data_IF_761771406775
#
_entry.id   IF_761771406775
#
_cell.length_a   1.000
_cell.length_b   1.000
_cell.length_c   1.000
_cell.angle_alpha   90.00
_cell.angle_beta   90.00
_cell.angle_gamma   90.00
#
_symmetry.space_group_name_H-M   'P 1'
#
loop_
_entity.id
_entity.type
_entity.pdbx_description
1 polymer ?
#
# COMPACT_ATOMS: atom_id res chain seq x y z
N UNK A 1 -25.81 -17.33 40.76
CA UNK A 1 -24.14 -18.11 39.77
C UNK A 1 -24.29 -17.22 38.51
N UNK A 2 -23.01 -16.49 38.20
CA UNK A 2 -22.85 -15.41 37.42
C UNK A 2 -21.36 -16.51 36.93
N UNK A 3 -21.95 -16.88 35.28
CA UNK A 3 -21.35 -17.23 34.49
C UNK A 3 -20.22 -16.42 33.91
N UNK A 4 -18.94 -17.17 33.78
CA UNK A 4 -18.16 -16.25 33.44
C UNK A 4 -17.62 -15.75 31.63
N UNK A 5 -17.41 -14.66 31.41
CA UNK A 5 -17.19 -14.04 30.53
C UNK A 5 -16.21 -15.34 29.52
N UNK A 6 -16.97 -15.15 28.08
CA UNK A 6 -16.12 -16.03 27.44
C UNK A 6 -15.45 -15.55 26.81
N UNK A 7 -14.02 -16.38 27.10
CA UNK A 7 -12.79 -15.85 26.16
C UNK A 7 -12.78 -15.68 24.44
N UNK A 8 -12.60 -14.59 24.28
CA UNK A 8 -12.71 -14.75 22.62
C UNK A 8 -11.28 -14.91 21.78
N UNK A 9 -11.23 -16.15 21.20
CA UNK A 9 -9.78 -16.69 21.39
C UNK A 9 -10.14 -15.63 19.71
N UNK A 10 -8.58 -14.97 20.10
CA UNK A 10 -7.95 -13.79 19.17
C UNK A 10 -7.26 -15.35 18.19
N UNK A 11 -8.29 -15.45 17.03
CA UNK A 11 -7.86 -16.10 15.89
C UNK A 11 -6.34 -15.62 14.91
N UNK A 12 -6.00 -16.35 15.18
CA UNK A 12 -4.26 -15.70 14.49
C UNK A 12 -4.26 -15.14 12.72
N UNK A 13 -3.90 -14.82 12.75
CA UNK A 13 -3.99 -13.15 12.19
C UNK A 13 -2.98 -13.79 10.72
N UNK A 14 -3.80 -14.40 10.14
CA UNK A 14 -4.06 -15.03 9.04
C UNK A 14 -3.29 -14.20 7.87
N UNK A 15 -2.38 -14.53 7.30
CA UNK A 15 -1.96 -14.24 5.66
C UNK A 15 -2.52 -13.80 4.92
N UNK A 16 -3.47 -13.01 4.27
CA UNK A 16 -3.96 -12.34 3.52
C UNK A 16 -3.28 -12.53 1.93
N UNK A 17 -3.47 -13.12 0.73
CA UNK A 17 -2.68 -13.28 -0.18
C UNK A 17 -3.19 -12.24 -1.47
N UNK A 18 -2.20 -11.67 -2.31
CA UNK A 18 -2.26 -11.36 -3.24
C UNK A 18 -2.76 -11.52 -4.48
N UNK A 19 -3.51 -11.60 -5.00
CA UNK A 19 -3.45 -12.44 -6.54
C UNK A 19 -3.67 -11.89 -8.18
N UNK A 20 -2.82 -11.87 -8.57
CA UNK A 20 -3.00 -11.78 -9.68
C UNK A 20 -3.25 -12.59 -11.27
N UNK A 21 -4.24 -11.49 -11.69
CA UNK A 21 -4.71 -12.48 -12.96
C UNK A 21 -3.99 -11.97 -14.42
N UNK A 22 -3.34 -12.05 -15.17
CA UNK A 22 -2.21 -11.16 -16.19
C UNK A 22 -2.79 -12.06 -17.50
N UNK A 23 -3.79 -13.49 -17.36
CA UNK A 23 -4.12 -14.28 -18.55
C UNK A 23 -5.82 -14.30 -18.75
N UNK A 24 -6.33 -14.93 -19.53
CA UNK A 24 -8.02 -14.41 -19.89
C UNK A 24 -8.05 -15.94 -18.17
N UNK A 25 -9.17 -15.30 -17.93
CA UNK A 25 -9.91 -15.57 -16.77
C UNK A 25 -11.54 -16.05 -16.85
N UNK A 26 -11.66 -16.68 -16.68
CA UNK A 26 -13.22 -16.75 -15.78
C UNK A 26 -13.25 -17.21 -14.03
N UNK A 27 -13.54 -16.19 -13.35
CA UNK A 27 -13.73 -16.03 -12.31
C UNK A 27 -15.06 -16.23 -11.70
N UNK A 28 -15.54 -17.02 -10.55
CA UNK A 28 -16.45 -17.35 -10.26
C UNK A 28 -16.48 -18.15 -8.40
N UNK A 29 -17.91 -17.49 -7.70
CA UNK A 29 -17.76 -17.80 -6.51
C UNK A 29 -18.21 -19.07 -6.50
N UNK A 30 -17.64 -20.41 -5.94
CA UNK A 30 -17.98 -21.51 -5.81
C UNK A 30 -18.19 -21.88 -4.11
N UNK A 31 -19.40 -21.85 -3.62
CA UNK A 31 -19.07 -22.03 -1.96
C UNK A 31 -18.25 -20.70 -1.25
N UNK A 32 -17.46 -20.49 -0.63
CA UNK A 32 -16.59 -19.22 -0.06
C UNK A 32 -15.39 -19.53 -0.84
N UNK A 33 -15.00 -19.88 -1.61
CA UNK A 33 -13.95 -20.05 -2.78
C UNK A 33 -13.93 -19.18 -4.09
N UNK A 34 -13.09 -18.40 -4.04
CA UNK A 34 -12.91 -17.94 -5.98
C UNK A 34 -12.19 -19.36 -6.33
N UNK A 35 -12.98 -19.58 -7.65
CA UNK A 35 -12.41 -20.54 -8.30
C UNK A 35 -12.28 -20.01 -9.51
N UNK A 36 -10.77 -20.63 -10.43
CA UNK A 36 -10.54 -19.62 -11.78
C UNK A 36 -10.59 -21.02 -12.78
N UNK A 37 -11.37 -20.47 -13.65
CA UNK A 37 -11.96 -21.57 -15.03
C UNK A 37 -10.75 -20.53 -16.00
N UNK A 38 -9.97 -21.31 -17.18
CA UNK A 38 -9.64 -21.65 -17.84
C UNK A 38 -10.51 -21.07 -19.36
N UNK A 39 -10.97 -20.07 -20.08
CA UNK A 39 -11.64 -19.89 -20.69
C UNK A 39 -12.24 -20.96 -22.71
N UNK A 40 -10.61 -21.27 -22.71
CA UNK A 40 -10.23 -22.39 -23.77
C UNK A 40 -10.82 -23.64 -23.65
N UNK A 41 -10.96 -24.22 -22.45
CA UNK A 41 -11.31 -25.53 -21.84
C UNK A 41 -12.22 -26.03 -21.00
N UNK A 42 -12.54 -24.63 -20.56
CA UNK A 42 -13.40 -24.61 -19.13
C UNK A 42 -12.76 -25.48 -17.81
N UNK A 43 -11.45 -26.02 -17.59
CA UNK A 43 -10.51 -26.05 -16.85
C UNK A 43 -10.10 -25.55 -15.65
N UNK A 44 -11.34 -25.85 -14.41
CA UNK A 44 -10.33 -25.40 -13.32
C UNK A 44 -8.78 -25.49 -12.84
N UNK A 45 -8.14 -24.18 -12.92
CA UNK A 45 -6.48 -23.97 -12.86
C UNK A 45 -6.75 -23.56 -11.69
N UNK A 46 -7.66 -23.09 -10.46
CA UNK A 46 -7.31 -22.76 -9.27
C UNK A 46 -8.44 -22.55 -8.59
N UNK A 47 -8.22 -22.54 -7.12
CA UNK A 47 -9.43 -22.43 -6.16
C UNK A 47 -8.55 -21.62 -4.71
N UNK A 48 -9.31 -20.46 -3.87
CA UNK A 48 -8.57 -19.93 -3.44
C UNK A 48 -10.00 -18.89 -2.34
N UNK A 49 -9.87 -19.92 -0.77
CA UNK A 49 -10.69 -19.40 0.04
C UNK A 49 -10.87 -17.58 -0.22
N UNK A 50 -11.88 -17.04 -0.40
CA UNK A 50 -12.28 -15.68 0.05
C UNK A 50 -11.83 -15.11 0.80
N UNK A 51 -11.77 -15.66 2.44
CA UNK A 51 -11.03 -15.22 3.58
C UNK A 51 -9.85 -14.62 3.95
N UNK A 52 -9.07 -15.88 2.55
CA UNK A 52 -7.68 -15.44 2.24
C UNK A 52 -6.96 -14.35 1.59
N UNK A 53 -7.63 -14.06 1.30
CA UNK A 53 -7.83 -12.90 -0.65
C UNK A 53 -7.57 -11.32 0.47
N UNK A 54 -6.89 -10.56 0.73
CA UNK A 54 -6.32 -9.65 0.96
C UNK A 54 -6.56 -8.68 -0.47
N UNK A 55 -6.11 -8.96 -1.34
CA UNK A 55 -6.36 -7.70 -2.94
C UNK A 55 -6.37 -8.74 -3.74
N UNK A 56 -6.81 -8.61 -5.44
CA UNK A 56 -6.51 -9.08 -6.24
C UNK A 56 -6.43 -8.42 -7.22
N UNK A 57 -5.62 -8.01 -8.32
CA UNK A 57 -5.65 -7.50 -9.61
C UNK A 57 -5.57 -7.94 -11.03
N UNK A 58 -6.48 -7.67 -11.62
CA UNK A 58 -7.13 -7.60 -13.04
C UNK A 58 -6.12 -7.24 -14.06
N UNK A 59 -5.47 -7.77 -14.81
CA UNK A 59 -4.38 -7.31 -15.59
C UNK A 59 -4.14 -8.14 -16.83
N UNK A 60 -5.66 -8.40 -17.39
CA UNK A 60 -5.99 -9.21 -18.47
C UNK A 60 -7.42 -8.56 -19.22
N UNK A 61 -7.92 -7.80 -20.40
CA UNK A 61 -9.01 -7.40 -21.47
C UNK A 61 -10.01 -8.35 -21.43
N UNK A 62 -9.46 -9.76 -21.03
CA UNK A 62 -10.33 -11.25 -21.43
C UNK A 62 -10.50 -11.67 -19.85
N UNK A 63 -10.48 -11.27 -18.99
CA UNK A 63 -11.20 -11.46 -17.74
C UNK A 63 -12.78 -11.38 -17.56
N UNK A 64 -13.25 -12.34 -16.81
CA UNK A 64 -14.81 -12.40 -16.74
C UNK A 64 -14.90 -12.43 -15.55
N UNK A 65 -15.71 -11.86 -14.53
CA UNK A 65 -15.86 -12.37 -13.08
C UNK A 65 -17.07 -11.80 -13.04
N UNK A 66 -17.52 -12.94 -11.88
CA UNK A 66 -19.36 -13.04 -11.92
C UNK A 66 -19.84 -12.24 -10.69
N UNK A 67 -21.05 -11.51 -10.83
CA UNK A 67 -20.94 -10.58 -9.48
C UNK A 67 -21.25 -10.55 -8.33
N UNK A 68 -21.70 -12.26 -8.49
CA UNK A 68 -21.56 -13.37 -7.03
C UNK A 68 -20.14 -13.36 -6.24
N UNK A 69 -19.03 -13.28 -6.98
CA UNK A 69 -18.04 -13.41 -6.95
C UNK A 69 -17.16 -11.63 -6.37
N UNK A 70 -17.96 -10.65 -6.91
CA UNK A 70 -17.14 -9.29 -6.85
C UNK A 70 -18.10 -9.39 -5.70
N UNK A 71 -19.05 -9.28 -5.03
CA UNK A 71 -20.13 -9.27 -3.88
C UNK A 71 -19.05 -9.52 -2.70
N UNK A 72 -18.92 -11.09 -2.74
CA UNK A 72 -18.49 -11.64 -1.99
C UNK A 72 -16.77 -11.24 -1.57
N UNK A 73 -16.23 -10.51 -2.75
CA UNK A 73 -15.06 -10.38 -2.56
C UNK A 73 -15.36 -8.94 -1.53
N UNK A 74 -15.94 -7.64 -2.06
CA UNK A 74 -16.11 -6.18 -1.49
C UNK A 74 -16.49 -6.62 0.10
N UNK A 75 -17.64 -7.85 0.50
CA UNK A 75 -18.09 -7.99 1.71
C UNK A 75 -17.01 -8.66 2.52
N UNK A 76 -15.76 -9.10 2.34
CA UNK A 76 -14.66 -9.43 2.93
C UNK A 76 -14.10 -8.70 2.63
N UNK A 77 -13.56 -7.49 2.61
CA UNK A 77 -13.20 -6.25 2.19
C UNK A 77 -11.43 -6.26 1.68
N UNK A 78 -11.93 -7.09 0.50
CA UNK A 78 -10.64 -7.80 -1.08
C UNK A 78 -10.46 -5.99 -1.48
N UNK A 79 -9.39 -5.68 -1.29
CA UNK A 79 -9.30 -4.79 -2.74
C UNK A 79 -9.19 -5.67 -4.01
N UNK A 80 -10.33 -5.25 -4.79
CA UNK A 80 -10.16 -5.12 -6.39
C UNK A 80 -9.67 -4.43 -6.86
N UNK A 81 -8.50 -4.97 -7.86
CA UNK A 81 -7.56 -3.61 -8.80
C UNK A 81 -7.61 -3.73 -10.36
N UNK A 82 -8.25 -2.74 -11.17
CA UNK A 82 -8.48 -2.64 -12.38
C UNK A 82 -7.15 -2.52 -12.79
N UNK A 83 -6.90 -2.89 -14.07
CA UNK A 83 -5.46 -2.56 -15.20
C UNK A 83 -6.07 -1.61 -15.86
N UNK A 84 -4.95 -1.48 -16.88
CA UNK A 84 -5.96 -0.74 -18.14
C UNK A 84 -4.97 -1.35 -19.28
N UNK A 85 -5.42 -0.71 -20.70
CA UNK A 85 -4.63 -1.76 -21.88
C UNK A 85 -2.72 -1.46 -21.44
N UNK A 86 -2.48 -0.43 -21.01
CA UNK A 86 -0.81 -0.77 -20.62
C UNK A 86 -0.70 -1.60 -19.32
N UNK A 87 -1.53 -2.10 -18.96
CA UNK A 87 -0.96 -2.73 -17.84
C UNK A 87 -0.82 -2.03 -16.18
N UNK A 88 -1.45 -1.18 -16.55
CA UNK A 88 -1.37 0.13 -15.43
C UNK A 88 -2.63 0.15 -14.20
N UNK A 89 -2.61 -0.07 -12.94
CA UNK A 89 -3.58 0.31 -12.31
C UNK A 89 -4.06 1.33 -11.97
N UNK A 90 -5.23 1.10 -12.42
CA UNK A 90 -6.67 2.42 -13.09
C UNK A 90 -7.85 2.95 -12.73
N UNK A 91 -7.99 1.37 -11.68
CA UNK A 91 -9.22 1.24 -11.03
C UNK A 91 -9.53 0.61 -9.48
N UNK A 92 -9.88 0.91 -8.52
CA UNK A 92 -10.14 0.31 -7.39
C UNK A 92 -11.54 0.13 -6.74
N UNK A 93 -11.70 -1.06 -6.52
CA UNK A 93 -12.99 -1.25 -5.84
C UNK A 93 -13.01 -1.57 -4.58
N UNK A 94 -13.51 -0.95 -3.74
CA UNK A 94 -13.71 -1.42 -2.13
C UNK A 94 -15.31 -1.00 -1.48
N UNK A 95 -15.26 -1.75 -0.12
CA UNK A 95 -16.43 -1.61 0.34
C UNK A 95 -17.17 0.11 0.76
N UNK A 96 -18.22 -0.12 0.63
CA UNK A 96 -19.20 1.36 0.99
C UNK A 96 -18.97 1.46 2.47
N UNK A 97 -19.11 0.59 3.55
CA UNK A 97 -19.10 0.65 4.72
C UNK A 97 -18.34 -0.48 5.10
N UNK A 98 -16.84 -0.30 5.45
CA UNK A 98 -15.95 -0.97 5.79
C UNK A 98 -15.64 -1.03 7.13
N UNK A 99 -16.40 -0.31 8.12
CA UNK A 99 -16.55 -0.19 9.71
C UNK A 99 -17.43 0.06 10.21
N UNK A 100 -18.35 -0.56 11.46
CA UNK A 100 -18.77 -0.76 11.88
C UNK A 100 -19.55 1.04 12.62
N UNK A 101 -18.07 1.64 13.08
CA UNK A 101 -18.20 3.09 13.65
C UNK A 101 -17.34 4.07 12.51
N UNK A 102 -17.69 3.77 11.28
CA UNK A 102 -17.39 4.60 10.36
C UNK A 102 -18.02 6.14 9.88
N UNK A 103 -19.05 6.64 10.65
CA UNK A 103 -19.63 7.68 10.42
C UNK A 103 -19.04 8.89 11.94
N UNK A 104 -18.67 7.88 12.82
CA UNK A 104 -18.10 8.40 13.55
C UNK A 104 -16.58 8.95 13.72
N UNK A 105 -15.94 7.93 12.78
CA UNK A 105 -14.42 7.90 12.48
C UNK A 105 -14.44 9.16 11.45
N UNK A 106 -15.62 9.16 10.24
CA UNK A 106 -15.43 10.56 9.22
C UNK A 106 -15.40 11.57 9.58
N UNK A 107 -16.34 11.90 10.98
CA UNK A 107 -16.95 13.44 11.80
C UNK A 107 -15.24 13.84 12.63
N UNK A 108 -14.49 12.88 13.04
CA UNK A 108 -12.67 12.84 13.80
C UNK A 108 -12.28 13.45 12.59
N UNK A 109 -12.19 12.98 11.15
CA UNK A 109 -11.24 13.35 10.29
C UNK A 109 -11.35 14.28 9.79
N UNK A 110 -12.70 14.79 9.37
CA UNK A 110 -13.39 15.86 8.82
C UNK A 110 -13.06 17.29 9.94
N UNK A 111 -13.37 16.88 11.43
CA UNK A 111 -13.18 18.29 12.21
C UNK A 111 -11.61 18.23 12.76
N UNK A 112 -10.72 17.27 12.26
CA UNK A 112 -9.41 17.47 12.07
C UNK A 112 -8.43 18.54 12.22
N UNK A 113 -8.30 19.40 13.26
CA UNK A 113 -7.37 20.79 13.24
C UNK A 113 -6.13 20.54 12.03
N UNK A 114 -6.07 22.23 11.57
CA UNK A 114 -4.91 21.94 10.70
C UNK A 114 -3.38 21.94 11.40
N UNK A 115 -3.27 22.01 13.12
CA UNK A 115 -2.07 21.81 13.76
C UNK A 115 -2.07 20.29 14.28
N UNK A 116 -3.18 19.48 14.07
CA UNK A 116 -3.14 18.27 13.90
C UNK A 116 -2.32 17.67 13.19
N UNK A 117 -3.21 17.85 11.53
CA UNK A 117 -2.73 17.10 10.60
C UNK A 117 -1.34 17.76 10.06
N UNK A 118 -1.02 19.01 10.50
CA UNK A 118 0.63 19.22 10.12
C UNK A 118 1.83 18.14 10.97
N UNK A 119 1.31 18.33 12.19
CA UNK A 119 1.60 17.16 13.08
C UNK A 119 2.04 16.15 12.48
N UNK A 120 0.51 15.37 12.42
CA UNK A 120 0.75 14.10 11.58
C UNK A 120 1.43 13.70 10.24
N UNK A 121 2.07 15.26 9.61
CA UNK A 121 2.05 15.19 8.11
C UNK A 121 4.00 15.39 8.84
N UNK A 122 4.40 15.55 9.38
CA UNK A 122 5.89 15.66 9.52
C UNK A 122 5.81 14.34 10.68
N UNK A 123 5.61 13.81 10.74
CA UNK A 123 5.68 12.08 11.15
C UNK A 123 5.75 11.45 9.94
N UNK A 124 4.99 11.70 9.20
CA UNK A 124 4.79 10.95 7.93
C UNK A 124 6.09 11.23 6.81
N UNK A 125 6.87 12.39 6.78
CA UNK A 125 7.66 12.70 6.18
C UNK A 125 9.13 11.76 6.85
N UNK A 126 9.03 11.92 8.00
CA UNK A 126 10.10 11.23 9.09
C UNK A 126 9.71 9.81 8.63
N UNK A 127 9.19 9.57 8.49
CA UNK A 127 9.31 7.92 8.89
C UNK A 127 9.84 7.73 7.46
N UNK A 128 9.35 8.32 6.44
CA UNK A 128 9.62 8.55 5.06
C UNK A 128 10.96 8.11 4.71
N UNK A 129 11.67 9.59 5.22
CA UNK A 129 13.33 9.72 5.28
C UNK A 129 14.07 8.64 6.30
N UNK A 130 13.51 8.15 7.22
CA UNK A 130 14.04 7.25 7.59
C UNK A 130 14.34 5.59 7.11
N UNK A 131 13.17 5.81 6.32
CA UNK A 131 13.03 4.21 5.27
C UNK A 131 14.12 4.35 4.15
N UNK A 132 14.10 5.86 3.76
CA UNK A 132 14.66 6.38 2.48
C UNK A 132 16.33 6.28 2.71
N UNK A 133 16.55 6.78 4.03
CA UNK A 133 17.94 5.95 4.15
C UNK A 133 18.56 4.51 4.67
N UNK A 134 17.63 4.24 5.23
CA UNK A 134 17.51 3.06 5.45
C UNK A 134 18.01 1.83 3.84
N UNK A 135 17.02 2.22 3.09
CA UNK A 135 17.35 1.39 1.97
C UNK A 135 18.70 2.35 1.10
N UNK A 136 19.23 3.28 1.19
CA UNK A 136 20.55 3.38 1.09
C UNK A 136 21.35 2.75 1.72
N UNK A 137 21.54 2.50 3.17
CA UNK A 137 22.42 1.51 4.03
C UNK A 137 22.46 0.20 3.31
N UNK A 138 21.06 -0.17 2.97
CA UNK A 138 20.95 -1.93 2.20
C UNK A 138 21.46 -2.03 0.97
N UNK A 139 21.72 -0.75 0.53
CA UNK A 139 22.60 -0.64 -0.91
C UNK A 139 24.07 -0.31 -0.76
N UNK A 140 24.50 -0.31 0.61
CA UNK A 140 25.29 0.08 0.91
C UNK A 140 25.56 1.10 0.21
N UNK A 141 25.33 2.46 0.24
CA UNK A 141 25.38 3.47 0.24
C UNK A 141 25.36 4.66 1.54
N UNK A 142 26.49 5.63 1.28
CA UNK A 142 26.35 6.77 2.23
C UNK A 142 25.39 7.36 2.50
N UNK A 143 24.36 6.90 3.59
CA UNK A 143 23.36 7.62 4.12
C UNK A 143 23.00 8.86 5.10
N UNK A 144 24.49 9.21 5.27
CA UNK A 144 24.62 10.64 6.21
C UNK A 144 23.62 11.46 5.77
N UNK A 145 23.56 12.24 4.26
CA UNK A 145 22.82 13.11 3.59
C UNK A 145 21.38 13.25 4.39
N UNK A 146 20.94 12.11 4.31
CA UNK A 146 19.68 11.96 4.76
C UNK A 146 19.06 12.04 6.03
N UNK A 147 20.02 11.50 6.58
CA UNK A 147 19.76 11.16 8.44
C UNK A 147 20.47 12.96 9.05
N UNK A 148 21.17 13.50 8.53
CA UNK A 148 21.36 15.13 8.70
C UNK A 148 19.84 16.00 8.28
N UNK A 149 19.11 15.50 7.71
CA UNK A 149 17.69 16.07 7.20
C UNK A 149 16.65 15.93 8.63
N UNK A 150 16.67 14.53 9.21
CA UNK A 150 15.31 14.38 9.93
C UNK A 150 15.23 15.20 10.62
N UNK A 151 16.09 15.64 11.90
CA UNK A 151 16.15 16.66 13.25
C UNK A 151 15.63 18.06 12.43
N UNK A 152 15.74 18.27 11.21
CA UNK A 152 15.17 19.48 10.29
C UNK A 152 13.50 19.67 10.32
N UNK A 153 12.91 18.79 10.38
CA UNK A 153 11.90 18.42 10.03
C UNK A 153 10.40 18.86 10.93
N UNK A 154 10.09 19.95 10.65
CA UNK A 154 9.25 20.54 11.27
C UNK A 154 7.49 20.61 10.99
N UNK A 155 6.80 21.10 12.04
CA UNK A 155 5.18 20.38 11.79
C UNK A 155 4.89 21.35 10.74
N UNK A 156 4.34 20.31 9.82
CA UNK A 156 3.96 20.86 8.70
C UNK A 156 4.91 20.75 7.12
N UNK A 157 6.14 20.60 7.35
CA UNK A 157 7.19 20.54 6.50
C UNK A 157 7.44 21.54 5.99
N UNK A 158 7.54 22.98 6.87
CA UNK A 158 7.53 24.28 5.57
C UNK A 158 8.63 24.62 4.74
N UNK A 159 10.08 24.27 5.42
CA UNK A 159 11.34 24.10 4.61
C UNK A 159 11.61 23.00 3.04
N UNK A 160 9.90 21.91 3.00
CA UNK A 160 10.29 21.10 2.03
C UNK A 160 11.40 20.04 2.46
N UNK A 161 11.69 19.83 3.42
CA UNK A 161 12.90 18.66 3.17
C UNK A 161 11.83 17.44 3.24
N UNK A 162 11.36 16.97 3.09
CA UNK A 162 10.71 16.07 1.74
C UNK A 162 11.20 15.97 0.58
N UNK A 163 10.87 17.03 -0.33
CA UNK A 163 11.44 17.08 -1.82
C UNK A 163 12.40 17.21 -1.56
N UNK A 164 13.40 17.67 -0.70
CA UNK A 164 15.06 17.71 -0.31
C UNK A 164 15.86 16.49 -0.14
N UNK A 165 14.86 15.50 0.49
CA UNK A 165 15.55 14.29 1.08
C UNK A 165 14.88 13.31 -0.50
N UNK A 166 14.15 13.33 -1.10
CA UNK A 166 13.81 12.99 -2.43
C UNK A 166 14.57 12.94 -3.23
N UNK A 167 15.30 14.30 -3.46
CA UNK A 167 16.10 14.83 -4.60
C UNK A 167 17.52 13.72 -4.19
N UNK A 168 17.85 14.54 -3.01
CA UNK A 168 19.25 13.42 -2.74
C UNK A 168 19.41 11.92 -2.82
N UNK A 169 17.88 11.33 -2.41
CA UNK A 169 17.77 9.67 -2.35
C UNK A 169 17.98 9.38 -3.43
N UNK A 170 16.84 9.42 -4.82
CA UNK A 170 17.09 9.37 -6.16
C UNK A 170 18.17 9.43 -7.05
N UNK A 171 19.21 10.30 -6.39
CA UNK A 171 20.65 10.91 -7.11
C UNK A 171 21.26 9.73 -6.55
N UNK A 172 21.20 9.12 -5.57
CA UNK A 172 22.08 8.35 -4.75
C UNK A 172 21.71 6.95 -5.00
N UNK A 173 20.72 6.60 -4.97
CA UNK A 173 20.04 5.29 -5.03
C UNK A 173 20.67 4.36 -6.59
N UNK A 174 20.19 5.28 -7.47
CA UNK A 174 20.16 5.24 -8.95
C UNK A 174 21.64 6.04 -10.14
N UNK A 175 22.16 6.78 -9.23
CA UNK A 175 23.56 7.37 -9.77
C UNK A 175 24.49 6.71 -10.78
N UNK A 176 24.28 5.29 -11.12
CA UNK A 176 24.50 4.67 -12.41
C UNK A 176 23.39 4.64 -13.68
N UNK A 177 22.48 5.43 -13.34
CA UNK A 177 21.62 5.89 -14.40
C UNK A 177 21.02 7.01 -14.86
N UNK A 178 20.69 7.46 -15.79
CA UNK A 178 20.33 8.67 -16.09
C UNK A 178 18.54 8.96 -15.85
N UNK A 179 18.81 8.89 -14.14
CA UNK A 179 17.25 8.41 -13.65
C UNK A 179 16.97 10.02 -13.19
N UNK A 180 15.47 10.24 -13.65
CA UNK A 180 14.41 11.35 -13.01
C UNK A 180 13.53 10.65 -12.51
N UNK A 181 13.01 11.14 -11.18
CA UNK A 181 11.56 10.89 -10.97
C UNK A 181 10.91 11.65 -11.74
N UNK A 182 9.80 10.71 -12.64
CA UNK A 182 8.76 11.49 -13.31
C UNK A 182 7.43 10.25 -13.53
N UNK A 183 6.47 10.83 -13.33
CA UNK A 183 5.70 9.80 -14.01
C UNK A 183 5.20 9.16 -15.16
N UNK A 184 5.71 9.67 -15.98
CA UNK A 184 5.62 9.05 -17.66
C UNK A 184 7.31 9.23 -17.93
N UNK A 185 8.36 9.17 -16.92
CA UNK A 185 9.82 9.03 -16.86
C UNK A 185 10.20 7.70 -17.45
N UNK A 186 11.37 7.57 -18.09
CA UNK A 186 12.33 6.11 -18.66
C UNK A 186 12.37 5.26 -17.64
N UNK A 187 12.71 3.87 -17.39
CA UNK A 187 13.36 3.07 -16.82
C UNK A 187 14.05 3.29 -15.32
N UNK A 188 13.72 3.45 -14.25
CA UNK A 188 12.77 2.69 -13.93
C UNK A 188 11.30 3.27 -13.38
N UNK A 189 11.06 4.05 -13.81
CA UNK A 189 9.65 4.69 -13.49
C UNK A 189 8.32 4.00 -13.63
N UNK A 190 8.42 3.63 -14.83
CA UNK A 190 7.35 2.48 -14.91
C UNK A 190 7.00 1.40 -13.88
N UNK A 191 8.42 0.75 -13.28
CA UNK A 191 8.57 -0.19 -12.13
C UNK A 191 7.71 -0.02 -10.65
N UNK A 192 8.67 1.63 -10.56
CA UNK A 192 7.97 2.02 -9.37
C UNK A 192 6.81 2.84 -9.49
N UNK A 193 6.42 3.03 -10.24
CA UNK A 193 4.45 3.06 -10.13
C UNK A 193 3.89 2.56 -10.70
N UNK A 194 4.17 0.97 -10.72
CA UNK A 194 3.30 -0.17 -10.92
C UNK A 194 3.64 -0.74 -9.39
N UNK A 195 4.70 -0.74 -8.26
CA UNK A 195 4.52 -1.01 -7.10
C UNK A 195 3.74 0.01 -6.35
N UNK A 196 4.25 1.31 -6.58
CA UNK A 196 3.51 2.10 -5.71
C UNK A 196 1.41 2.27 -6.30
N UNK A 197 1.46 1.90 -6.98
CA UNK A 197 0.11 1.70 -7.19
C UNK A 197 -0.91 0.67 -6.80
N UNK A 198 0.22 -0.53 -6.06
CA UNK A 198 -0.36 -1.42 -5.51
C UNK A 198 -0.25 -1.47 -4.07
N UNK A 199 0.77 -0.36 -3.52
CA UNK A 199 0.99 0.25 -2.32
C UNK A 199 -0.20 0.76 -1.35
N UNK A 200 -0.50 1.98 -2.85
CA UNK A 200 -1.98 2.89 -2.50
C UNK A 200 -3.01 2.02 -2.22
N UNK A 201 -3.18 0.42 -2.69
CA UNK A 201 -4.40 0.12 -2.91
C UNK A 201 -4.88 -0.67 -1.82
N UNK A 202 -3.35 -1.23 -0.78
CA UNK A 202 -3.42 -1.48 0.38
C UNK A 202 -3.64 -0.94 1.39
N UNK A 203 -2.91 0.32 1.12
CA UNK A 203 -3.25 1.69 2.59
C UNK A 203 -4.51 2.03 2.30
N UNK A 204 -5.53 2.25 0.61
CA UNK A 204 -6.60 2.62 0.93
C UNK A 204 -7.61 1.38 1.36
N UNK A 205 -7.31 0.48 1.28
CA UNK A 205 -8.35 -0.82 1.69
C UNK A 205 -8.12 -0.63 3.19
N UNK A 206 -6.48 -0.57 3.45
CA UNK A 206 -6.60 -0.10 5.08
C UNK A 206 -7.54 0.83 5.78
N UNK A 207 -7.47 1.54 5.47
CA UNK A 207 -7.82 3.06 5.54
C UNK A 207 -9.47 2.93 5.91
N UNK A 208 -10.04 2.28 4.60
CA UNK A 208 -11.26 1.57 4.52
C UNK A 208 -12.13 1.15 6.01
N UNK A 209 -11.19 -0.11 5.79
CA UNK A 209 -11.32 -0.95 6.96
C UNK A 209 -11.46 -0.36 8.16
N UNK A 210 -10.75 0.87 8.55
CA UNK A 210 -10.37 1.31 9.78
C UNK A 210 -11.76 2.57 9.83
N UNK A 211 -12.09 2.82 8.83
CA UNK A 211 -13.56 3.86 8.93
C UNK A 211 -13.14 4.87 8.21
N UNK A 212 -11.52 4.92 7.51
CA UNK A 212 -11.35 6.40 7.35
C UNK A 212 -11.83 7.10 5.87
N UNK A 213 -11.72 8.00 5.01
CA UNK A 213 -12.09 8.79 3.96
C UNK A 213 -10.76 8.00 3.04
N UNK A 214 -10.34 7.68 2.25
CA UNK A 214 -9.32 7.64 1.71
C UNK A 214 -8.66 8.99 0.63
N UNK A 215 -10.00 10.17 0.71
CA UNK A 215 -9.67 11.08 0.08
C UNK A 215 -9.38 12.39 0.65
N UNK A 216 -9.54 12.15 2.20
CA UNK A 216 -9.48 13.46 3.05
C UNK A 216 -8.00 13.20 3.33
N UNK A 217 -6.94 13.90 3.06
CA UNK A 217 -5.51 14.36 3.10
C UNK A 217 -4.94 14.77 4.60
N UNK A 218 -3.94 14.86 4.80
CA UNK A 218 -3.43 15.39 5.82
C UNK A 218 -2.38 16.22 5.49
N UNK A 219 -2.24 15.85 4.41
CA UNK A 219 -1.11 17.09 3.31
C UNK A 219 -2.16 17.25 2.46
N UNK A 220 -1.89 16.10 1.24
CA UNK A 220 -2.44 16.84 0.34
C UNK A 220 -3.63 16.74 -0.30
N UNK A 221 -3.95 18.34 -0.74
CA UNK A 221 -5.52 18.45 -0.82
C UNK A 221 -5.99 18.58 -2.41
N UNK A 222 -5.52 18.08 -3.69
CA UNK A 222 -6.10 18.00 -4.97
C UNK A 222 -7.34 17.88 -5.51
N UNK A 223 -8.41 18.70 -5.93
CA UNK A 223 -9.40 18.01 -5.87
C UNK A 223 -10.00 17.08 -6.88
N UNK A 224 -8.82 16.78 -7.57
CA UNK A 224 -8.76 15.77 -8.83
C UNK A 224 -8.18 14.51 -8.19
N UNK A 225 -7.79 14.35 -7.37
CA UNK A 225 -7.13 13.16 -6.52
C UNK A 225 -8.00 12.19 -5.31
N UNK A 226 -8.80 11.50 -6.08
CA UNK A 226 -10.05 10.69 -5.05
C UNK A 226 -8.94 9.80 -3.66
N UNK A 227 -7.78 10.04 -3.71
CA UNK A 227 -6.52 8.97 -2.85
C UNK A 227 -6.12 9.97 -1.73
N UNK A 228 -5.97 11.26 -1.63
CA UNK A 228 -5.14 12.38 -0.72
C UNK A 228 -4.43 11.29 0.47
N UNK A 229 -5.54 11.09 1.17
CA UNK A 229 -4.94 10.50 2.70
C UNK A 229 -4.31 8.66 2.11
N UNK A 230 -4.13 8.30 1.30
CA UNK A 230 -3.81 7.25 1.00
C UNK A 230 -2.88 7.70 0.60
N UNK A 231 -2.43 8.29 -0.48
CA UNK A 231 -1.12 9.26 -1.05
C UNK A 231 0.17 9.57 0.06
N UNK A 232 -1.11 10.19 0.85
CA UNK A 232 -0.44 10.98 2.61
C UNK A 232 0.76 9.62 3.11
N UNK A 233 -0.51 8.85 3.89
CA UNK A 233 -0.10 7.58 4.53
C UNK A 233 0.72 6.45 3.76
N UNK A 234 0.35 6.40 2.25
CA UNK A 234 1.77 5.61 1.68
C UNK A 234 3.02 6.07 1.55
N UNK A 235 3.86 6.77 2.01
CA UNK A 235 4.65 7.59 1.79
C UNK A 235 6.30 7.02 2.27
N UNK A 236 5.81 6.91 4.00
CA UNK A 236 6.92 6.07 4.33
C UNK A 236 7.28 4.38 3.73
N UNK A 237 5.83 3.66 2.84
CA UNK A 237 5.81 2.44 2.71
C UNK A 237 6.65 2.49 1.21
N UNK A 238 6.43 4.06 0.34
CA UNK A 238 7.45 3.71 -0.92
C UNK A 238 8.42 3.15 -0.64
N UNK A 239 9.49 4.00 0.07
CA UNK A 239 10.78 2.73 0.17
C UNK A 239 11.14 1.33 0.03
N UNK A 240 10.41 0.28 0.43
CA UNK A 240 10.11 -0.79 0.00
C UNK A 240 9.39 -1.51 -0.94
N UNK A 241 9.37 -0.40 -2.02
CA UNK A 241 9.06 -0.73 -3.44
C UNK A 241 10.19 -0.04 -3.88
N UNK A 242 10.80 1.45 -3.38
CA UNK A 242 11.84 1.10 -3.70
C UNK A 242 13.17 0.63 -4.42
N UNK A 243 13.17 -0.37 -3.00
CA UNK A 243 13.87 -1.47 -2.34
C UNK A 243 14.03 -2.53 -3.47
N UNK A 244 12.75 -3.23 -3.44
CA UNK A 244 12.39 -4.08 -4.91
C UNK A 244 12.81 -4.03 -5.70
N UNK A 245 12.78 -2.75 -6.40
CA UNK A 245 13.06 -2.09 -7.95
C UNK A 245 14.81 -2.15 -8.28
N UNK A 246 15.36 -1.68 -6.74
CA UNK A 246 16.94 -1.58 -6.90
C UNK A 246 17.46 -2.65 -7.19
N UNK A 247 17.07 -3.62 -6.03
CA UNK A 247 17.49 -5.10 -6.51
C UNK A 247 17.01 -5.92 -7.81
N UNK A 248 16.25 -5.99 -8.40
CA UNK A 248 15.57 -6.06 -9.72
C UNK A 248 16.55 -5.39 -10.82
N UNK A 249 17.15 -4.09 -10.63
CA UNK A 249 18.01 -3.73 -11.41
C UNK A 249 19.23 -4.10 -11.02
N UNK A 250 19.73 -4.34 -9.82
CA UNK A 250 21.15 -4.50 -9.79
C UNK A 250 21.26 -6.23 -10.03
N UNK A 251 20.43 -7.24 -10.17
CA UNK A 251 20.16 -8.34 -10.93
C UNK A 251 20.45 -8.16 -12.32
N UNK A 252 19.97 -7.04 -12.80
CA UNK A 252 20.05 -7.06 -14.33
C UNK A 252 18.57 -7.48 -14.94
N UNK A 253 17.69 -7.54 -13.88
CA UNK A 253 15.99 -7.71 -14.09
C UNK A 253 15.07 -6.83 -15.17
N UNK A 254 15.57 -5.76 -15.14
CA UNK A 254 15.01 -4.46 -15.99
C UNK A 254 15.97 -3.99 -16.22
N UNK A 255 15.80 -3.76 -18.17
CA UNK A 255 16.36 -3.34 -18.81
C UNK A 255 15.60 -2.86 -20.41
N UNK A 256 14.30 -2.55 -19.84
CA UNK A 256 13.54 -1.74 -20.80
C UNK A 256 12.66 -0.63 -19.78
N UNK A 257 11.50 -0.45 -20.49
CA UNK A 257 10.09 0.62 -19.83
C UNK A 257 9.23 -0.54 -19.67
N UNK A 258 8.99 -1.50 -20.32
CA UNK A 258 7.95 -2.51 -20.21
C UNK A 258 7.78 -2.99 -19.09
N UNK A 259 6.82 -3.70 -18.47
CA UNK A 259 7.27 -5.00 -17.17
C UNK A 259 6.46 -6.15 -17.73
N UNK A 260 7.09 -6.72 -17.84
CA UNK A 260 7.07 -8.33 -17.94
C UNK A 260 6.54 -8.97 -17.07
N UNK A 261 6.04 -10.31 -16.93
CA UNK A 261 5.01 -10.78 -15.81
C UNK A 261 5.52 -11.13 -15.10
N UNK A 262 7.11 -11.55 -14.64
CA UNK A 262 7.86 -11.84 -13.73
C UNK A 262 8.05 -10.61 -12.51
N UNK A 263 8.82 -9.44 -13.60
CA UNK A 263 8.71 -8.27 -13.05
C UNK A 263 7.35 -8.16 -11.55
N UNK A 264 5.98 -7.77 -12.92
CA UNK A 264 4.95 -7.77 -12.48
C UNK A 264 4.85 -8.57 -11.18
N UNK A 265 5.24 -10.14 -11.03
CA UNK A 265 5.21 -10.80 -9.74
C UNK A 265 5.96 -10.64 -9.02
N UNK A 266 7.24 -10.04 -8.84
CA UNK A 266 7.48 -9.36 -8.24
C UNK A 266 7.19 -8.37 -7.40
N UNK A 267 7.16 -7.19 -7.98
CA UNK A 267 6.49 -5.74 -7.50
C UNK A 267 5.08 -6.58 -7.01
N UNK A 268 4.72 -7.43 -6.86
CA UNK A 268 3.03 -7.94 -6.53
C UNK A 268 3.25 -8.25 -4.90
N UNK A 269 4.65 -8.77 -4.79
CA UNK A 269 5.53 -9.73 -3.37
C UNK A 269 5.24 -8.93 -2.40
N UNK A 270 5.49 -7.19 -2.75
CA UNK A 270 5.32 -5.89 -1.51
C UNK A 270 4.58 -6.35 -0.44
N UNK A 271 3.05 -6.75 -0.89
CA UNK A 271 2.11 -7.02 0.25
C UNK A 271 2.61 -8.45 0.83
N UNK A 272 3.75 -9.23 0.99
CA UNK A 272 4.42 -9.78 1.89
C UNK A 272 5.14 -9.64 2.67
N UNK A 273 5.85 -8.42 2.24
CA UNK A 273 7.34 -8.25 2.77
C UNK A 273 7.50 -7.93 3.62
N UNK A 274 8.59 -8.45 4.69
CA UNK A 274 7.84 -8.42 6.05
C UNK A 274 9.06 -7.34 6.59
N UNK A 275 8.11 -6.37 7.22
CA UNK A 275 8.47 -5.27 8.29
C UNK A 275 8.78 -5.27 9.53
N UNK A 276 9.48 -4.28 10.21
CA UNK A 276 8.94 -4.57 11.76
C UNK A 276 7.86 -2.94 11.76
N UNK A 277 6.94 -3.45 12.72
CA UNK A 277 5.90 -2.47 13.07
C UNK A 277 5.49 -2.41 14.86
N UNK A 278 5.67 -1.32 15.82
CA UNK A 278 5.40 -1.75 16.61
C UNK A 278 6.41 -2.78 17.81
N UNK A 279 7.40 -2.51 17.22
CA UNK A 279 8.18 -3.69 17.54
C UNK A 279 7.76 -4.87 17.14
N UNK A 280 7.42 -5.39 16.27
CA UNK A 280 6.81 -6.85 15.75
C UNK A 280 7.28 -6.78 14.37
N UNK A 281 7.45 -8.04 14.24
CA UNK A 281 7.99 -8.31 12.90
C UNK A 281 6.49 -8.95 12.55
N UNK A 282 6.05 -8.68 10.68
CA UNK A 282 4.74 -8.84 10.08
C UNK A 282 4.83 -8.57 8.78
N UNK A 283 4.12 -9.11 7.89
CA UNK A 283 4.16 -9.18 6.56
C UNK A 283 3.68 -8.03 6.13
N UNK A 284 3.75 -7.02 5.31
CA UNK A 284 3.61 -5.32 5.24
C UNK A 284 1.77 -5.28 4.73
N UNK A 285 1.29 -6.43 4.07
CA UNK A 285 -0.43 -5.94 4.22
C UNK A 285 -1.01 -6.40 5.82
N UNK A 286 -0.56 -7.23 6.23
CA UNK A 286 -0.82 -7.11 8.22
C UNK A 286 -0.67 -6.23 9.20
N UNK A 287 0.43 -5.60 8.71
CA UNK A 287 1.40 -4.56 9.03
C UNK A 287 0.17 -3.04 9.10
N UNK A 288 -0.32 -3.11 7.71
CA UNK A 288 -0.39 -1.75 7.40
C UNK A 288 -2.20 -1.38 8.76
N UNK A 289 -3.02 -2.55 8.94
CA UNK A 289 -3.74 -1.98 9.75
C UNK A 289 -3.44 -1.15 11.13
N UNK A 290 -2.09 -1.56 11.64
CA UNK A 290 -1.63 -1.29 12.90
C UNK A 290 -1.41 0.57 12.45
N UNK A 291 -0.74 0.81 11.28
CA UNK A 291 -0.60 2.44 10.61
C UNK A 291 -1.70 3.02 10.55
N UNK A 292 -3.54 2.44 10.17
CA UNK A 292 -4.47 3.32 9.87
C UNK A 292 -5.26 3.23 11.16
N UNK A 293 -5.22 2.18 12.35
CA UNK A 293 -5.51 2.18 13.38
C UNK A 293 -4.89 3.38 14.35
N UNK A 294 -3.66 3.52 14.62
CA UNK A 294 -2.85 4.43 15.06
C UNK A 294 -3.41 6.00 14.50
N UNK A 295 -3.91 6.19 13.31
CA UNK A 295 -4.31 7.17 12.56
C UNK A 295 -5.64 7.72 13.21
N UNK A 296 -6.30 6.51 13.21
CA UNK A 296 -8.22 6.98 14.02
C UNK A 296 -7.95 7.28 15.58
N UNK A 297 -7.11 6.66 15.93
CA UNK A 297 -6.60 7.20 17.09
C UNK A 297 -6.54 8.47 17.20
N UNK A 298 -5.03 8.90 16.94
CA UNK A 298 -4.57 10.23 16.44
C UNK A 298 -5.50 11.64 15.95
N UNK A 299 -6.71 11.09 15.26
CA UNK A 299 -7.87 11.66 15.38
C UNK A 299 -8.94 11.85 15.93
N UNK A 300 -8.87 10.82 17.17
CA UNK A 300 -10.09 10.88 18.00
C UNK A 300 -9.10 11.57 19.13
N UNK A 301 -8.19 11.88 19.17
CA UNK A 301 -7.09 12.01 20.45
C UNK A 301 -6.62 11.22 21.10
N UNK A 302 -7.08 9.95 21.06
CA UNK A 302 -6.66 8.63 22.00
C UNK A 302 -4.63 8.98 21.65
N UNK A 303 -4.30 9.07 20.75
CA UNK A 303 -2.98 8.77 20.28
C UNK A 303 -2.53 10.43 20.07
N UNK A 304 -0.94 10.25 20.31
CA UNK A 304 -0.79 11.52 19.39
C UNK A 304 0.47 11.35 18.02
N UNK A 305 1.16 9.73 17.88
CA UNK A 305 1.91 9.44 17.05
C UNK A 305 0.98 8.18 15.95
N UNK A 306 1.32 8.00 14.89
CA UNK A 306 1.36 7.19 13.78
C UNK A 306 2.87 6.12 13.82
N UNK A 307 2.09 5.27 14.19
CA UNK A 307 2.80 3.94 13.46
C UNK A 307 3.64 3.78 12.34
N UNK A 308 4.11 3.81 11.91
CA UNK A 308 4.87 3.22 10.66
C UNK A 308 5.96 2.01 10.52
N UNK A 309 6.00 1.38 9.60
CA UNK A 309 6.49 0.36 9.47
C UNK A 309 8.45 0.66 9.46
N UNK A 310 9.17 0.32 9.21
CA UNK A 310 10.53 0.22 9.63
C UNK A 310 11.11 -1.89 9.06
N UNK A 311 12.01 -1.17 8.31
CA UNK A 311 12.91 -2.54 7.78
C UNK A 311 13.19 -3.32 8.86
N UNK A 312 13.62 -4.44 8.42
CA UNK A 312 14.23 -5.37 9.47
C UNK A 312 15.95 -5.19 9.59
#
# INVERSE_FOLDING_TARGET
MVSPAGETTKTPNMIKRTLYFGNPAYLHKNLQQLKVIKPDDNTETGSVPIEDIGAILLDNPQITITHALLAALVERNVAIISCDDKHLPVGLMLPLDGNTLQTERFKFQIEASEPLKKNLWSQTVKAKVENQAEVLRLAKIDNKRLLALIPQIQSGDPDNIEGRAAAIYWKLLFDDLPFVRDRFGTMPNAHLNYGYAIVRAIVARALVSSGLLPTLGIHHSNKYNAYCLADDIMEPYRPFVDWIVYQMISNGEIDNDELSRDQKAKLLSIASVDVIIDSRKSPLMVAMPRTTNSLVEAFDGSRRKIIYPQFI
#
